data_IF_386744105291
#
_entry.id   IF_386744105291
#
_cell.length_a   1.000
_cell.length_b   1.000
_cell.length_c   1.000
_cell.angle_alpha   90.00
_cell.angle_beta   90.00
_cell.angle_gamma   90.00
#
_symmetry.space_group_name_H-M   'P 1'
#
loop_
_entity.id
_entity.type
_entity.pdbx_description
1 polymer ?
#
# COMPACT_ATOMS: atom_id res chain seq x y z
N UNK A 1 -3.02 -25.07 25.10
CA UNK A 1 -3.04 -23.15 25.40
C UNK A 1 -4.12 -22.87 24.91
N UNK A 2 -5.31 -21.72 25.26
CA UNK A 2 -6.70 -21.70 24.26
C UNK A 2 -6.31 -20.68 23.20
N UNK A 3 -4.44 -19.99 23.16
CA UNK A 3 -4.44 -18.64 22.40
C UNK A 3 -3.82 -19.32 21.30
N UNK A 4 -2.92 -20.41 20.71
CA UNK A 4 -1.80 -21.25 19.78
C UNK A 4 -2.36 -20.42 18.68
N UNK A 5 -3.53 -20.50 18.41
CA UNK A 5 -3.52 -19.81 16.93
C UNK A 5 -3.35 -18.36 16.49
N UNK A 6 -3.67 -17.65 17.29
CA UNK A 6 -3.61 -16.51 17.63
C UNK A 6 -1.89 -16.01 17.54
N UNK A 7 -1.13 -16.61 18.46
CA UNK A 7 0.15 -16.60 18.64
C UNK A 7 0.72 -17.09 17.11
N UNK A 8 0.44 -18.17 16.51
CA UNK A 8 0.95 -18.85 15.09
C UNK A 8 0.74 -17.30 14.31
N UNK A 9 -0.59 -16.74 14.05
CA UNK A 9 -0.16 -15.76 13.09
C UNK A 9 0.30 -14.59 13.42
N UNK A 10 0.27 -13.83 14.47
CA UNK A 10 1.47 -12.76 15.14
C UNK A 10 2.62 -13.23 14.71
N UNK A 11 3.08 -14.56 14.73
CA UNK A 11 4.71 -14.72 14.78
C UNK A 11 4.58 -14.78 13.00
N UNK A 12 3.74 -15.10 12.35
CA UNK A 12 3.60 -14.93 10.61
C UNK A 12 3.96 -13.67 10.71
N UNK A 13 2.57 -13.02 10.74
CA UNK A 13 2.91 -11.61 10.31
C UNK A 13 3.92 -10.58 10.79
N UNK A 14 4.92 -10.60 11.69
CA UNK A 14 5.97 -10.25 12.46
C UNK A 14 6.70 -10.42 10.95
N UNK A 15 7.16 -12.01 10.89
CA UNK A 15 8.19 -12.23 9.45
C UNK A 15 7.77 -12.02 7.88
N UNK A 16 6.40 -11.73 8.16
CA UNK A 16 6.26 -11.14 6.58
C UNK A 16 6.47 -9.54 6.89
N UNK A 17 6.52 -8.88 7.55
CA UNK A 17 6.63 -7.91 7.78
C UNK A 17 7.76 -6.81 7.72
N UNK A 18 8.78 -8.05 8.09
CA UNK A 18 10.08 -7.77 7.87
C UNK A 18 10.81 -8.06 6.98
N UNK A 19 10.24 -9.15 5.94
CA UNK A 19 10.44 -9.39 4.48
C UNK A 19 10.04 -8.12 3.77
N UNK A 20 9.18 -7.44 3.86
CA UNK A 20 8.37 -6.22 3.01
C UNK A 20 8.58 -5.33 3.27
N UNK A 21 9.70 -4.77 4.39
CA UNK A 21 10.44 -3.79 4.59
C UNK A 21 11.75 -4.26 4.45
N UNK A 22 12.57 -5.08 4.24
CA UNK A 22 13.85 -5.39 3.79
C UNK A 22 13.97 -5.18 1.80
N UNK A 23 12.95 -5.74 1.64
CA UNK A 23 12.64 -5.87 0.01
C UNK A 23 12.01 -4.52 -0.33
N UNK A 24 11.51 -3.53 0.59
CA UNK A 24 11.18 -2.33 -0.01
C UNK A 24 10.00 -2.46 -0.72
N UNK A 25 9.13 -3.31 -1.14
CA UNK A 25 8.02 -3.70 -1.65
C UNK A 25 6.69 -2.49 -1.74
N UNK A 26 6.74 -1.83 -1.44
CA UNK A 26 5.51 -0.21 -1.34
C UNK A 26 6.20 0.90 -1.38
N UNK A 27 7.72 0.88 -1.79
CA UNK A 27 8.09 2.06 -2.30
C UNK A 27 7.90 2.07 -3.71
N UNK A 28 7.56 3.07 -3.90
CA UNK A 28 7.07 3.43 -5.45
C UNK A 28 7.60 4.45 -5.98
N UNK A 29 8.76 4.80 -6.90
CA UNK A 29 8.97 5.93 -7.79
C UNK A 29 8.40 6.24 -8.79
N UNK A 30 8.21 7.80 -9.16
CA UNK A 30 7.69 8.12 -10.39
C UNK A 30 8.78 7.26 -11.55
N UNK A 31 8.22 6.63 -12.19
CA UNK A 31 8.65 6.62 -13.86
C UNK A 31 9.76 7.89 -14.21
N UNK A 32 11.02 8.05 -14.52
CA UNK A 32 11.84 8.72 -15.33
C UNK A 32 11.60 9.37 -16.47
N UNK A 33 11.82 9.97 -17.32
CA UNK A 33 11.45 10.89 -18.85
C UNK A 33 12.36 9.85 -19.78
N UNK A 34 13.23 9.18 -18.97
CA UNK A 34 13.71 8.46 -20.30
C UNK A 34 13.43 7.06 -20.33
N UNK A 35 12.93 6.55 -19.14
CA UNK A 35 11.36 5.32 -18.97
C UNK A 35 10.54 5.78 -19.59
N UNK A 36 9.89 6.71 -19.48
CA UNK A 36 8.47 6.80 -20.16
C UNK A 36 9.07 8.09 -21.32
N UNK A 37 9.19 7.64 -22.02
CA UNK A 37 8.83 8.90 -23.44
C UNK A 37 7.80 9.64 -23.70
N UNK A 38 8.08 10.99 -23.99
CA UNK A 38 6.84 11.86 -23.82
C UNK A 38 5.92 11.24 -24.96
N UNK A 39 4.54 11.03 -24.18
CA UNK A 39 3.28 10.17 -24.77
C UNK A 39 2.23 11.49 -24.28
N UNK A 40 1.13 11.50 -25.01
CA UNK A 40 0.54 12.05 -24.67
C UNK A 40 -0.21 11.89 -23.39
N UNK A 41 -1.51 12.30 -22.42
CA UNK A 41 -1.64 12.07 -21.20
C UNK A 41 -2.31 11.01 -21.16
N UNK A 42 -3.11 10.58 -22.41
CA UNK A 42 -4.05 9.64 -22.62
C UNK A 42 -3.12 8.04 -22.72
N UNK A 43 -1.98 8.57 -23.54
CA UNK A 43 -1.61 7.18 -24.13
C UNK A 43 -0.36 7.19 -22.77
N UNK A 44 0.01 7.65 -22.00
CA UNK A 44 0.85 7.12 -20.62
C UNK A 44 -0.56 6.84 -19.49
N UNK A 45 -1.29 7.16 -19.57
CA UNK A 45 -1.94 6.41 -18.45
C UNK A 45 -2.86 5.01 -18.51
N UNK A 46 -2.94 4.82 -20.30
CA UNK A 46 -2.85 3.84 -21.10
C UNK A 46 -1.97 1.99 -20.78
N UNK A 47 -0.69 2.84 -21.12
CA UNK A 47 0.21 1.94 -21.06
C UNK A 47 0.91 1.66 -19.36
N UNK A 48 0.71 2.81 -18.36
CA UNK A 48 1.30 2.85 -17.32
C UNK A 48 0.11 2.99 -16.61
N UNK A 49 -0.51 2.32 -15.89
CA UNK A 49 -1.78 2.47 -14.85
C UNK A 49 -1.41 2.86 -13.98
N UNK A 50 -1.69 4.13 -13.14
CA UNK A 50 -1.50 4.42 -11.54
C UNK A 50 -2.97 4.53 -11.04
N UNK A 51 -2.73 4.27 -9.69
CA UNK A 51 -3.80 4.18 -8.53
C UNK A 51 -3.60 5.14 -7.30
N UNK A 52 -3.42 6.45 -7.49
CA UNK A 52 -3.28 6.94 -5.87
C UNK A 52 -3.89 7.19 -5.04
N UNK A 53 -4.35 6.93 -3.59
CA UNK A 53 -4.62 7.02 -2.59
C UNK A 53 -3.98 7.82 -1.47
N UNK A 54 -5.43 8.55 -0.69
CA UNK A 54 -4.73 9.51 0.33
C UNK A 54 -5.23 9.22 1.31
N UNK A 55 -5.42 9.03 2.79
CA UNK A 55 -6.21 9.39 3.95
C UNK A 55 -5.66 11.04 4.80
N UNK A 56 -6.71 11.13 4.92
CA UNK A 56 -6.61 12.09 6.22
C UNK A 56 -5.27 11.99 7.13
N UNK A 57 -3.95 12.61 7.06
CA UNK A 57 -2.87 12.57 8.38
C UNK A 57 -3.83 12.64 9.39
N UNK A 58 -3.80 11.42 10.88
CA UNK A 58 -3.85 11.90 11.87
C UNK A 58 -3.25 12.98 12.15
N UNK A 59 -4.58 13.54 14.05
CA UNK A 59 -3.55 14.38 14.38
C UNK A 59 -2.89 13.55 15.59
N UNK A 60 -1.98 13.63 16.13
CA UNK A 60 -0.66 13.43 16.96
C UNK A 60 -0.61 13.52 18.64
N UNK A 61 -2.15 13.76 18.78
CA UNK A 61 -2.45 14.19 20.22
C UNK A 61 -3.03 12.69 20.94
N UNK A 62 -2.61 12.06 20.62
CA UNK A 62 -2.64 10.54 21.25
C UNK A 62 -2.83 9.30 20.60
N UNK A 63 -3.02 7.95 20.94
CA UNK A 63 -3.23 7.06 20.26
C UNK A 63 -4.69 7.15 19.14
N UNK A 64 -3.58 5.97 17.82
CA UNK A 64 -4.98 5.76 17.03
C UNK A 64 -5.71 4.57 17.94
N UNK A 65 -6.99 5.20 17.73
CA UNK A 65 -8.12 4.17 17.86
C UNK A 65 -8.99 3.38 16.71
N UNK A 66 -9.64 2.63 16.89
CA UNK A 66 -10.15 1.68 15.85
C UNK A 66 -10.90 2.28 14.87
N UNK A 67 -11.14 3.28 14.97
CA UNK A 67 -12.09 4.34 13.94
C UNK A 67 -11.37 4.70 13.26
N UNK A 68 -9.69 5.30 13.38
CA UNK A 68 -8.98 5.54 12.10
C UNK A 68 -8.20 4.58 11.48
N UNK A 69 -8.30 3.34 12.12
CA UNK A 69 -7.97 1.70 11.41
C UNK A 69 -9.08 1.84 10.31
N UNK A 70 -10.64 2.00 10.93
CA UNK A 70 -11.27 1.68 10.12
C UNK A 70 -11.50 2.18 8.63
N UNK A 71 -11.13 3.65 9.03
CA UNK A 71 -10.75 4.78 7.51
C UNK A 71 -9.95 4.17 7.17
N UNK A 72 -8.71 3.65 7.32
CA UNK A 72 -7.53 3.56 6.46
C UNK A 72 -7.49 1.97 6.06
N UNK A 73 -8.49 1.32 6.14
CA UNK A 73 -8.76 0.29 5.98
C UNK A 73 -9.34 -0.18 4.10
N UNK A 74 -10.22 1.21 4.18
CA UNK A 74 -10.64 1.65 2.55
C UNK A 74 -9.70 2.03 1.76
N UNK A 75 -8.61 2.76 1.54
CA UNK A 75 -7.50 3.15 1.26
C UNK A 75 -6.81 1.66 0.96
N UNK A 76 -6.48 0.84 2.47
CA UNK A 76 -5.53 -0.02 2.34
C UNK A 76 -5.97 -1.29 0.89
N UNK A 77 -7.21 -1.50 1.38
CA UNK A 77 -7.70 -2.70 0.14
C UNK A 77 -8.00 -2.20 -0.81
N UNK A 78 -8.51 -1.15 -1.46
CA UNK A 78 -8.47 -0.81 -2.55
C UNK A 78 -7.26 -0.42 -3.28
N UNK A 79 -6.01 0.03 -2.80
CA UNK A 79 -4.62 -0.18 -3.16
C UNK A 79 -4.30 -1.77 -3.56
N UNK A 80 -4.56 -2.95 -2.40
CA UNK A 80 -4.22 -3.58 -2.68
C UNK A 80 -4.91 -4.69 -4.00
N UNK A 81 -6.01 -4.24 -3.75
CA UNK A 81 -6.87 -4.73 -5.13
C UNK A 81 -6.13 -4.31 -6.40
N UNK A 82 -6.39 -2.54 -6.66
CA UNK A 82 -5.70 -2.07 -7.62
C UNK A 82 -4.00 -2.22 -8.15
N UNK A 83 -3.18 -2.78 -7.33
CA UNK A 83 -2.04 -3.20 -7.41
C UNK A 83 -1.97 -5.12 -7.89
N UNK A 84 -2.90 -5.53 -7.36
CA UNK A 84 -3.57 -7.16 -8.09
C UNK A 84 -4.35 -6.80 -9.50
N UNK A 85 -4.56 -5.93 -9.84
CA UNK A 85 -4.94 -5.44 -11.31
C UNK A 85 -3.55 -5.03 -12.18
N UNK A 86 -2.41 -4.68 -11.64
CA UNK A 86 -0.89 -4.33 -12.63
C UNK A 86 -0.73 -2.94 -12.51
N UNK A 87 -1.88 -2.03 -11.33
CA UNK A 87 -1.57 -1.01 -11.01
C UNK A 87 -0.29 -0.55 -10.49
N UNK A 88 0.09 0.95 -10.74
CA UNK A 88 1.17 0.96 -10.03
C UNK A 88 0.38 1.86 -9.28
N UNK A 89 0.62 1.75 -7.35
CA UNK A 89 0.13 2.31 -6.57
C UNK A 89 0.41 2.84 -5.77
N UNK A 90 0.43 4.08 -5.34
CA UNK A 90 0.60 5.19 -4.08
C UNK A 90 -0.34 5.19 -3.11
#
# INVERSE_FOLDING_TARGET
KKTVKRDALKSIEKKIQQIWEKDHVFEVDAPTFDEIKILDEHTLHEKYPKYMATIPYPYMNGRLHLGHFFTMTKVEFAVGYERMKGKRTL
#
